data_IF_343955863321
#
_entry.id   IF_343955863321
#
_cell.length_a   1.000
_cell.length_b   1.000
_cell.length_c   1.000
_cell.angle_alpha   90.00
_cell.angle_beta   90.00
_cell.angle_gamma   90.00
#
_symmetry.space_group_name_H-M   'P 1'
#
loop_
_entity.id
_entity.type
_entity.pdbx_description
1 polymer ?
#
# COMPACT_ATOMS: atom_id res chain seq x y z
N UNK A 1 5.69 -21.89 -21.29
CA UNK A 1 5.24 -20.76 -20.84
C UNK A 1 4.59 -21.24 -19.48
N UNK A 2 4.70 -21.25 -18.23
CA UNK A 2 4.48 -21.16 -17.05
C UNK A 2 3.63 -20.17 -17.02
N UNK A 3 2.08 -20.53 -16.69
CA UNK A 3 1.22 -19.22 -16.27
C UNK A 3 1.47 -19.11 -14.73
N UNK A 4 2.51 -19.03 -14.35
CA UNK A 4 2.71 -18.00 -13.12
C UNK A 4 1.14 -17.69 -12.92
N UNK A 5 0.15 -18.03 -11.86
CA UNK A 5 -0.94 -17.38 -11.43
C UNK A 5 -0.50 -16.32 -10.95
N UNK A 6 -0.65 -14.96 -11.20
CA UNK A 6 -0.36 -13.93 -10.72
C UNK A 6 -1.15 -13.61 -9.46
N UNK A 7 -1.66 -14.54 -8.70
CA UNK A 7 -2.51 -14.76 -7.63
C UNK A 7 -1.45 -14.35 -6.41
N UNK A 8 -2.07 -13.16 -5.67
CA UNK A 8 -0.69 -12.80 -4.68
C UNK A 8 -1.27 -14.17 -3.73
N UNK A 9 -0.64 -15.01 -2.93
CA UNK A 9 -0.92 -15.39 -1.77
C UNK A 9 -0.45 -14.81 -0.30
N UNK A 10 -0.80 -15.35 0.82
CA UNK A 10 -0.45 -14.75 1.79
C UNK A 10 1.34 -14.77 2.42
N UNK A 11 1.97 -15.71 1.62
CA UNK A 11 3.12 -15.73 2.01
C UNK A 11 3.95 -14.85 1.09
N UNK A 12 3.47 -14.71 -0.40
CA UNK A 12 3.83 -13.15 -1.28
C UNK A 12 3.64 -12.35 -0.73
N UNK A 13 2.48 -11.66 -0.57
CA UNK A 13 1.99 -10.30 0.53
C UNK A 13 2.82 -10.27 1.65
N UNK A 14 3.70 -11.24 2.57
CA UNK A 14 4.65 -11.20 3.38
C UNK A 14 5.99 -10.87 2.85
N UNK A 15 6.39 -11.53 1.88
CA UNK A 15 7.64 -10.95 1.21
C UNK A 15 7.11 -9.27 0.83
N UNK A 16 6.19 -9.05 0.62
CA UNK A 16 6.01 -7.71 -0.16
C UNK A 16 6.04 -6.58 1.20
N UNK A 17 5.56 -7.05 2.62
CA UNK A 17 5.30 -6.75 3.98
C UNK A 17 7.03 -6.29 4.44
N UNK A 18 7.53 -7.12 4.12
CA UNK A 18 9.20 -7.11 4.71
C UNK A 18 9.92 -6.29 3.76
N UNK A 19 9.77 -6.43 2.44
CA UNK A 19 10.52 -5.47 1.46
C UNK A 19 9.77 -4.33 1.95
N UNK A 20 8.55 -3.73 1.99
CA UNK A 20 8.35 -2.34 2.11
C UNK A 20 8.26 -1.99 3.69
N UNK A 21 8.12 -2.83 4.70
CA UNK A 21 9.18 -2.33 6.21
C UNK A 21 10.62 -1.75 6.10
N UNK A 22 11.26 -2.92 5.09
CA UNK A 22 12.86 -1.85 5.05
C UNK A 22 13.11 -0.95 4.78
N UNK A 23 11.97 -0.85 3.36
CA UNK A 23 11.96 0.50 2.56
C UNK A 23 11.54 2.19 3.74
N UNK A 24 10.90 1.66 4.58
CA UNK A 24 10.22 2.20 5.49
C UNK A 24 11.12 2.61 7.29
N UNK A 25 11.46 1.39 7.33
CA UNK A 25 12.76 1.38 8.67
C UNK A 25 13.29 2.54 9.30
N UNK A 26 13.71 3.71 8.23
CA UNK A 26 14.55 5.09 8.34
C UNK A 26 13.55 6.21 8.34
N UNK A 27 11.91 5.90 8.51
CA UNK A 27 11.42 6.60 9.49
C UNK A 27 10.52 6.41 10.58
N UNK A 28 10.74 5.20 10.59
CA UNK A 28 10.28 4.54 12.22
C UNK A 28 8.85 4.22 11.63
N UNK A 29 8.38 3.83 10.25
CA UNK A 29 7.40 3.30 10.07
C UNK A 29 6.98 1.97 9.79
N UNK A 30 6.47 1.09 10.04
CA UNK A 30 5.62 -0.07 9.69
C UNK A 30 4.81 -0.28 8.90
N UNK A 31 5.37 -1.15 8.22
CA UNK A 31 4.13 -1.22 6.92
C UNK A 31 2.91 -3.16 7.34
N UNK A 32 1.59 -2.29 7.48
CA UNK A 32 0.60 -3.21 7.77
C UNK A 32 0.02 -3.49 6.69
N UNK A 33 -0.97 -4.99 6.79
CA UNK A 33 -2.18 -4.76 5.64
C UNK A 33 -3.07 -5.52 6.73
N UNK A 34 -4.43 -5.17 5.86
CA UNK A 34 -5.49 -5.54 6.98
C UNK A 34 -5.85 -6.83 5.89
N UNK A 35 -6.52 -7.78 6.52
CA UNK A 35 -7.57 -8.60 5.79
C UNK A 35 -8.26 -8.28 4.51
N UNK A 36 -8.88 -6.75 4.57
CA UNK A 36 -9.33 -6.44 3.52
C UNK A 36 -8.18 -6.55 2.25
N UNK A 37 -7.18 -5.85 2.59
CA UNK A 37 -6.23 -5.65 1.85
C UNK A 37 -5.95 -6.65 0.89
N UNK A 38 -5.52 -7.98 1.75
CA UNK A 38 -5.45 -8.78 0.72
C UNK A 38 -6.64 -9.60 -0.10
N UNK A 39 -7.73 -9.31 0.43
CA UNK A 39 -8.96 -10.14 -0.26
C UNK A 39 -8.91 -8.75 -1.64
N UNK A 40 -8.66 -7.80 -1.64
CA UNK A 40 -8.74 -6.49 -2.45
C UNK A 40 -7.68 -6.81 -3.74
N UNK A 41 -6.64 -7.42 -3.32
CA UNK A 41 -5.81 -7.77 -4.24
C UNK A 41 -6.10 -8.79 -5.56
N UNK A 42 -7.00 -9.54 -5.20
CA UNK A 42 -7.33 -10.61 -6.04
C UNK A 42 -8.29 -10.76 -6.38
N UNK A 43 -8.99 -9.63 -6.22
CA UNK A 43 -10.30 -9.65 -6.77
C UNK A 43 -10.83 -9.24 -8.18
N UNK A 44 -11.87 -9.52 -8.84
CA UNK A 44 -11.90 -9.39 -10.46
C UNK A 44 -12.19 -8.16 -10.74
N UNK A 45 -12.55 -7.16 -9.76
CA UNK A 45 -13.31 -5.83 -10.16
C UNK A 45 -11.74 -4.61 -10.54
N UNK A 46 -10.72 -5.62 -10.36
CA UNK A 46 -9.75 -4.96 -10.42
C UNK A 46 -8.80 -5.11 -12.12
N UNK A 47 -9.79 -5.74 -12.60
CA UNK A 47 -9.77 -6.10 -13.98
C UNK A 47 -8.31 -6.45 -14.57
N UNK A 48 -7.34 -6.15 -14.27
CA UNK A 48 -5.97 -6.62 -14.94
C UNK A 48 -5.62 -7.27 -13.31
N UNK A 49 -5.34 -8.48 -12.94
CA UNK A 49 -4.33 -8.85 -11.88
C UNK A 49 -3.29 -7.86 -11.37
N UNK A 50 -3.54 -7.69 -10.02
CA UNK A 50 -2.56 -6.93 -9.20
C UNK A 50 -1.13 -8.16 -9.29
N UNK A 51 -0.05 -7.68 -9.83
CA UNK A 51 1.11 -8.45 -9.15
C UNK A 51 2.22 -8.15 -8.19
N UNK A 52 3.00 -8.77 -7.88
CA UNK A 52 4.01 -8.60 -6.35
C UNK A 52 4.76 -7.57 -6.79
N UNK A 53 5.36 -7.54 -8.27
CA UNK A 53 6.13 -6.48 -8.42
C UNK A 53 5.59 -5.10 -8.46
N UNK A 54 4.00 -5.17 -9.21
CA UNK A 54 3.18 -3.67 -9.08
C UNK A 54 3.43 -3.35 -7.65
N UNK A 55 3.07 -3.77 -6.44
CA UNK A 55 3.56 -3.75 -5.41
C UNK A 55 4.35 -3.22 -4.45
N UNK A 56 5.19 -4.18 -4.82
CA UNK A 56 6.93 -3.19 -4.84
C UNK A 56 7.18 -2.39 -5.23
N UNK A 57 7.35 -2.19 -6.58
CA UNK A 57 7.03 -0.95 -7.27
C UNK A 57 6.17 0.14 -6.33
N UNK A 58 4.94 0.17 -6.16
CA UNK A 58 4.18 0.58 -5.38
C UNK A 58 4.90 1.18 -4.25
N UNK A 59 5.18 0.56 -3.28
CA UNK A 59 5.58 0.80 -2.08
C UNK A 59 7.34 1.37 -2.43
N UNK A 60 8.12 1.23 -3.07
CA UNK A 60 9.58 1.73 -3.66
C UNK A 60 9.07 3.25 -3.92
N UNK A 61 8.06 3.45 -4.64
CA UNK A 61 7.43 4.44 -5.19
C UNK A 61 6.77 5.91 -4.28
N UNK A 62 6.05 5.13 -3.45
CA UNK A 62 5.54 5.72 -2.10
C UNK A 62 6.58 6.12 -1.54
N UNK A 63 7.42 5.57 -1.33
CA UNK A 63 8.89 6.13 -0.31
C UNK A 63 9.87 6.96 -0.83
N UNK A 64 9.86 7.20 -2.37
CA UNK A 64 10.87 8.11 -3.47
C UNK A 64 10.16 9.19 -2.57
N UNK A 65 8.62 9.51 -3.64
CA UNK A 65 8.01 10.51 -3.91
C UNK A 65 7.41 10.83 -2.76
N UNK A 66 6.60 10.12 -1.50
CA UNK A 66 5.68 10.60 -0.75
C UNK A 66 6.39 10.90 0.55
N UNK A 67 7.53 10.01 1.16
CA UNK A 67 8.06 10.13 2.54
C UNK A 67 8.07 11.45 3.43
N UNK A 68 8.62 12.81 2.90
CA UNK A 68 8.16 14.09 3.56
C UNK A 68 7.01 14.11 3.52
N UNK A 69 6.01 13.99 2.63
CA UNK A 69 4.39 13.89 2.81
C UNK A 69 3.89 13.14 4.06
N UNK A 70 4.15 11.91 4.24
CA UNK A 70 3.77 10.60 4.58
C UNK A 70 4.50 11.11 5.99
N UNK A 71 5.67 11.67 6.70
CA UNK A 71 6.02 12.25 7.70
C UNK A 71 5.28 13.59 8.59
N UNK A 72 4.67 14.45 7.34
CA UNK A 72 3.81 15.37 7.71
C UNK A 72 2.70 15.25 8.08
N UNK A 73 1.89 13.78 7.94
CA UNK A 73 0.83 13.49 8.04
C UNK A 73 0.61 13.27 9.82
N UNK A 74 -0.60 14.28 9.95
CA UNK A 74 -1.47 13.49 11.17
C UNK A 74 -1.89 12.16 11.78
N UNK A 75 -1.31 11.59 12.77
CA UNK A 75 -1.86 10.21 13.18
C UNK A 75 -3.07 10.10 13.06
N UNK A 76 -4.01 9.01 12.96
CA UNK A 76 -5.24 8.48 12.30
C UNK A 76 -6.10 9.41 11.51
N UNK A 77 -5.27 10.34 10.65
CA UNK A 77 -6.08 10.72 9.00
C UNK A 77 -5.83 9.74 8.14
N UNK A 78 -7.11 9.84 7.66
CA UNK A 78 -6.88 8.98 6.35
C UNK A 78 -6.51 9.62 5.20
N UNK A 79 -5.48 9.11 4.47
CA UNK A 79 -4.97 9.24 3.19
C UNK A 79 -5.22 8.01 1.93
N UNK A 80 -5.27 8.52 0.70
CA UNK A 80 -5.16 7.93 -0.21
C UNK A 80 -3.86 7.80 -1.50
N UNK A 81 -3.03 6.81 -1.60
CA UNK A 81 -2.43 7.28 -1.92
C UNK A 81 -2.73 6.30 -3.50
N UNK A 82 -2.56 7.78 -4.84
CA UNK A 82 -2.71 7.16 -6.12
C UNK A 82 -1.42 7.07 -6.65
N UNK A 83 -1.04 5.88 -7.25
CA UNK A 83 -0.33 5.70 -8.21
C UNK A 83 -0.74 5.51 -10.10
N UNK A 84 -0.17 6.98 -10.03
CA UNK A 84 -0.71 7.34 -11.59
C UNK A 84 -0.14 6.42 -12.32
N UNK A 85 1.05 5.27 -12.34
CA UNK A 85 1.43 4.86 -13.19
C UNK A 85 0.55 3.26 -13.55
N UNK A 86 0.36 2.86 -12.41
CA UNK A 86 -0.27 1.51 -12.36
C UNK A 86 -1.74 2.20 -12.20
N UNK A 87 -2.19 2.74 -11.95
CA UNK A 87 -3.78 2.94 -11.37
C UNK A 87 -3.78 2.12 -10.59
N UNK A 88 -3.15 1.73 -9.19
CA UNK A 88 -3.44 1.08 -8.02
C UNK A 88 -4.25 2.96 -7.04
N UNK A 89 -4.79 2.38 -6.31
CA UNK A 89 -5.43 3.05 -5.56
C UNK A 89 -4.84 2.44 -3.69
N UNK A 90 -4.67 3.32 -2.80
CA UNK A 90 -3.99 2.58 -1.75
C UNK A 90 -4.43 3.74 -0.60
N UNK A 91 -6.15 3.25 0.39
CA UNK A 91 -6.43 4.38 1.14
C UNK A 91 -5.75 3.77 2.44
N UNK A 92 -4.59 4.50 3.04
CA UNK A 92 -3.87 4.10 4.21
C UNK A 92 -4.56 5.13 5.59
N UNK A 93 -3.59 4.67 6.79
CA UNK A 93 -3.85 5.42 7.82
C UNK A 93 -2.70 5.15 8.47
N UNK A 94 -2.37 6.14 9.36
CA UNK A 94 -1.31 6.18 10.27
C UNK A 94 -1.22 5.89 11.67
N UNK A 95 -1.12 5.10 12.35
CA UNK A 95 -1.76 4.43 13.49
C UNK A 95 -0.18 4.65 14.66
N UNK A 96 -0.41 5.03 15.71
CA UNK A 96 0.38 4.83 16.89
C UNK A 96 0.49 3.46 17.13
N UNK A 97 1.47 2.04 17.25
CA UNK A 97 1.15 1.09 18.14
C UNK A 97 1.99 1.00 19.28
N UNK A 98 1.33 1.38 20.65
CA UNK A 98 1.70 1.22 21.92
C UNK A 98 2.26 0.00 22.33
N UNK A 99 2.24 -1.35 21.64
CA UNK A 99 2.99 -2.29 21.98
C UNK A 99 4.55 -2.20 21.61
N UNK A 100 4.56 -2.10 20.44
CA UNK A 100 6.09 -1.39 19.56
C UNK A 100 6.86 -0.24 19.89
N UNK A 101 6.00 0.49 19.83
CA UNK A 101 6.40 1.83 20.04
C UNK A 101 6.57 2.80 19.02
N UNK A 102 6.18 2.14 17.63
CA UNK A 102 5.97 2.36 16.15
C UNK A 102 4.85 2.77 15.79
N UNK A 103 4.99 3.61 14.60
CA UNK A 103 3.84 4.15 13.51
C UNK A 103 3.50 3.31 12.86
N UNK A 104 2.08 2.59 12.43
CA UNK A 104 2.00 2.09 11.69
C UNK A 104 1.65 2.42 10.54
N UNK A 105 1.63 2.55 9.38
CA UNK A 105 0.67 2.55 8.15
C UNK A 105 0.29 1.31 7.63
N UNK A 106 -1.39 1.77 8.38
CA UNK A 106 -2.25 0.41 7.67
C UNK A 106 -2.83 0.92 6.32
N UNK A 107 -2.85 -0.47 5.52
CA UNK A 107 -2.86 -0.14 4.01
C UNK A 107 -4.66 -0.65 4.81
N UNK A 108 -5.44 -0.09 3.95
CA UNK A 108 -6.73 -0.86 4.30
C UNK A 108 -7.46 -1.33 2.76
N UNK A 109 -7.17 -1.12 1.88
CA UNK A 109 -7.63 -1.66 0.90
C UNK A 109 -6.84 -1.16 -0.43
N UNK A 110 -7.27 -1.87 -1.83
CA UNK A 110 -6.21 -2.10 -2.74
C UNK A 110 -7.17 -2.11 -3.99
N UNK A 111 -7.13 -0.94 -5.06
CA UNK A 111 -8.02 -1.18 -6.08
C UNK A 111 -7.18 -0.70 -7.09
N UNK A 112 -7.67 -1.12 -8.67
CA UNK A 112 -6.98 -0.71 -9.88
C UNK A 112 -8.02 0.26 -10.23
N UNK A 113 -8.00 1.49 -10.64
CA UNK A 113 -9.08 2.01 -11.47
C UNK A 113 -8.33 3.12 -11.76
N UNK A 114 -8.51 4.06 -12.92
CA UNK A 114 -7.68 4.79 -13.28
C UNK A 114 -8.82 6.59 -12.97
N UNK A 115 -9.91 6.35 -12.75
CA UNK A 115 -10.52 7.50 -12.46
C UNK A 115 -10.85 7.85 -11.27
N UNK A 116 -10.25 7.22 -9.99
CA UNK A 116 -10.54 7.32 -8.22
C UNK A 116 -10.88 8.29 -7.98
N UNK A 117 -11.85 8.28 -7.33
CA UNK A 117 -12.50 9.48 -6.89
C UNK A 117 -12.52 9.32 -5.23
N UNK A 118 -12.48 10.03 -4.35
CA UNK A 118 -12.18 10.21 -3.05
C UNK A 118 -12.83 11.40 -2.55
N UNK A 119 -12.99 11.76 -1.31
CA UNK A 119 -13.95 13.00 -1.34
C UNK A 119 -12.95 13.26 0.14
N UNK A 120 -11.74 12.51 0.22
CA UNK A 120 -10.22 12.45 1.14
C UNK A 120 -9.20 12.83 0.67
N UNK A 121 -8.76 13.29 1.31
CA UNK A 121 -7.24 13.81 0.86
C UNK A 121 -6.30 12.46 0.61
N UNK A 122 -5.75 13.08 -0.68
CA UNK A 122 -4.84 12.20 -1.61
C UNK A 122 -3.68 12.34 -1.99
N UNK A 123 -2.26 11.81 -1.89
CA UNK A 123 -1.00 12.17 -2.38
C UNK A 123 -0.94 11.06 -3.33
N UNK A 124 -0.14 11.89 -5.11
CA UNK A 124 -0.31 11.41 -6.25
C UNK A 124 1.52 10.71 -6.18
N UNK A 125 1.69 9.53 -6.60
CA UNK A 125 3.03 9.25 -7.20
C UNK A 125 3.08 8.50 -8.36
#
# INVERSE_FOLDING_TARGET
MSYSSNYITKKSLKEVEKYADKLFEELGIDIAFTHHFYERLNHPRNGKQISEDELKELFLEMFKNAKQDILSLKLNSEIVINDFSSKLNIPFVLVYDHKNQEIDLVSKTIMRKRDFKTDGNKIVI
#
